data_IF_795733179435
#
_entry.id   IF_795733179435
#
_cell.length_a   1.000
_cell.length_b   1.000
_cell.length_c   1.000
_cell.angle_alpha   90.00
_cell.angle_beta   90.00
_cell.angle_gamma   90.00
#
_symmetry.space_group_name_H-M   'P 1'
#
loop_
_entity.id
_entity.type
_entity.pdbx_description
1 polymer ?
#
# COMPACT_ATOMS: atom_id res chain seq x y z
N UNK A 1 15.60 -14.06 13.24
CA UNK A 1 16.38 -13.85 11.93
C UNK A 1 15.16 -14.09 11.10
N UNK A 2 15.28 -15.15 10.93
CA UNK A 2 14.08 -16.27 9.88
C UNK A 2 12.88 -15.53 9.70
N UNK A 3 12.41 -15.67 11.09
CA UNK A 3 10.78 -15.69 11.21
C UNK A 3 10.50 -14.13 10.92
N UNK A 4 11.68 -13.21 11.32
CA UNK A 4 10.83 -11.67 11.07
C UNK A 4 11.03 -11.50 9.73
N UNK A 5 12.17 -12.15 8.87
CA UNK A 5 12.24 -11.70 7.45
C UNK A 5 11.16 -12.44 6.75
N UNK A 6 10.54 -13.72 6.97
CA UNK A 6 8.87 -14.33 6.78
C UNK A 6 7.93 -13.39 6.80
N UNK A 7 7.91 -12.68 7.65
CA UNK A 7 6.74 -12.03 8.23
C UNK A 7 6.73 -10.38 7.83
N UNK A 8 8.07 -9.43 7.49
CA UNK A 8 8.38 -8.85 6.77
C UNK A 8 8.25 -8.73 5.77
N UNK A 9 8.52 -10.00 4.81
CA UNK A 9 8.21 -9.97 3.39
C UNK A 9 7.01 -10.15 3.38
N UNK A 10 6.34 -11.32 3.69
CA UNK A 10 4.66 -11.29 3.53
C UNK A 10 3.72 -10.16 3.73
N UNK A 11 4.24 -9.31 4.97
CA UNK A 11 3.40 -8.22 4.73
C UNK A 11 3.56 -7.10 3.84
N UNK A 12 4.40 -7.23 3.45
CA UNK A 12 5.13 -5.99 1.85
C UNK A 12 4.36 -7.06 1.08
N UNK A 13 4.16 -7.97 0.48
CA UNK A 13 3.55 -8.67 -0.66
C UNK A 13 2.56 -8.64 -0.40
N UNK A 14 1.78 -9.03 0.79
CA UNK A 14 0.33 -8.68 0.47
C UNK A 14 -0.48 -6.98 0.52
N UNK A 15 0.76 -6.46 0.86
CA UNK A 15 0.23 -4.64 1.05
C UNK A 15 0.53 -4.68 -0.82
N UNK A 16 1.51 -4.41 -1.38
CA UNK A 16 1.87 -4.43 -2.70
C UNK A 16 1.45 -5.24 -3.45
N UNK A 17 1.33 -6.44 -3.28
CA UNK A 17 -0.18 -7.61 -4.24
C UNK A 17 -1.09 -6.93 -4.27
N UNK A 18 -2.08 -6.67 -3.15
CA UNK A 18 -2.84 -6.40 -3.08
C UNK A 18 -3.26 -5.01 -3.63
N UNK A 19 -2.28 -4.44 -3.60
CA UNK A 19 -2.51 -2.65 -4.17
C UNK A 19 -2.21 -2.97 -6.09
N UNK A 20 -1.54 -4.30 -6.49
CA UNK A 20 -1.33 -4.77 -7.71
C UNK A 20 -2.71 -5.27 -8.46
N UNK A 21 -3.14 -6.31 -7.30
CA UNK A 21 -4.45 -6.81 -7.78
C UNK A 21 -5.86 -5.62 -8.22
N UNK A 22 -5.78 -4.87 -7.39
CA UNK A 22 -6.74 -4.06 -7.15
C UNK A 22 -6.38 -3.22 -8.07
N UNK A 23 -5.59 -2.69 -9.01
CA UNK A 23 -5.41 -1.64 -9.87
C UNK A 23 -5.64 -2.25 -11.27
N UNK A 24 -5.16 -3.43 -11.32
CA UNK A 24 -5.01 -4.53 -12.65
C UNK A 24 -6.16 -5.36 -12.78
N UNK A 25 -6.59 -6.01 -11.92
CA UNK A 25 -7.76 -6.78 -12.08
C UNK A 25 -9.25 -6.35 -12.02
N UNK A 26 -8.92 -5.90 -10.55
CA UNK A 26 -10.57 -5.79 -10.11
C UNK A 26 -11.02 -4.57 -10.94
N UNK A 27 -9.77 -3.37 -11.07
CA UNK A 27 -10.65 -2.25 -11.71
C UNK A 27 -10.95 -2.50 -12.97
N UNK A 28 -10.51 -2.79 -13.71
CA UNK A 28 -10.76 -3.49 -15.24
C UNK A 28 -11.96 -4.27 -15.06
N UNK A 29 -12.20 -5.33 -14.74
CA UNK A 29 -13.19 -6.17 -14.69
C UNK A 29 -14.81 -5.62 -14.06
N UNK A 30 -14.41 -4.51 -13.02
CA UNK A 30 -15.57 -3.77 -12.62
C UNK A 30 -16.30 -2.57 -13.49
N UNK A 31 -14.98 -2.11 -14.19
CA UNK A 31 -15.39 -1.42 -15.04
C UNK A 31 -16.42 -1.80 -15.95
N UNK A 32 -15.91 -3.19 -16.59
CA UNK A 32 -16.74 -3.82 -17.70
C UNK A 32 -17.78 -4.28 -16.99
N UNK A 33 -18.32 -4.71 -15.63
CA UNK A 33 -19.64 -5.40 -15.66
C UNK A 33 -20.34 -4.55 -14.50
N UNK A 34 -19.76 -3.98 -13.97
CA UNK A 34 -21.11 -2.71 -13.21
C UNK A 34 -21.20 -1.60 -13.87
N UNK A 35 -22.06 -1.15 -13.69
CA UNK A 35 -22.70 0.50 -13.73
C UNK A 35 -22.01 1.32 -13.38
N UNK A 36 -22.10 2.41 -12.80
CA UNK A 36 -21.09 3.61 -12.01
C UNK A 36 -21.14 3.85 -10.72
N UNK A 37 -22.67 3.86 -10.53
CA UNK A 37 -23.07 3.99 -8.70
C UNK A 37 -22.53 2.48 -7.69
N UNK A 38 -22.89 1.54 -8.87
CA UNK A 38 -22.94 -0.15 -7.82
C UNK A 38 -20.58 -0.15 -8.01
N UNK A 39 -20.30 0.38 -9.01
CA UNK A 39 -18.46 0.36 -9.15
C UNK A 39 -18.18 1.01 -7.74
N UNK A 40 -18.73 2.34 -7.40
CA UNK A 40 -18.18 3.27 -6.39
C UNK A 40 -18.58 2.38 -5.13
N UNK A 41 -19.71 2.08 -5.07
CA UNK A 41 -20.05 1.34 -3.47
C UNK A 41 -19.45 -0.29 -3.45
N UNK A 42 -18.82 -1.02 -4.63
CA UNK A 42 -17.96 -1.94 -4.65
C UNK A 42 -16.50 -1.25 -3.96
N UNK A 43 -16.15 -0.73 -4.82
CA UNK A 43 -14.74 0.12 -4.07
C UNK A 43 -14.88 0.57 -3.09
N UNK A 44 -15.89 1.49 -2.04
CA UNK A 44 -15.91 1.78 -0.51
C UNK A 44 -15.71 0.56 0.52
N UNK A 45 -16.32 -0.85 -0.66
CA UNK A 45 -16.58 -2.01 0.57
C UNK A 45 -15.35 -2.89 0.34
N UNK A 46 -14.63 -2.91 -0.82
CA UNK A 46 -13.22 -3.07 -1.25
C UNK A 46 -12.41 -2.66 -0.27
N UNK A 47 -12.33 -1.25 -0.26
CA UNK A 47 -11.09 -0.51 0.60
C UNK A 47 -11.51 -1.38 2.04
N UNK A 48 -12.90 -0.90 2.54
CA UNK A 48 -12.73 -1.02 4.16
C UNK A 48 -12.50 -2.38 3.99
N UNK A 49 -12.20 -3.46 3.97
CA UNK A 49 -11.84 -4.76 4.00
C UNK A 49 -9.89 -4.41 3.59
N UNK A 50 -9.68 -4.04 2.93
CA UNK A 50 -8.12 -3.94 2.30
C UNK A 50 -7.76 -3.18 3.23
N UNK A 51 -8.31 -2.06 3.62
CA UNK A 51 -7.42 -1.35 4.35
C UNK A 51 -6.65 -1.59 6.02
N UNK A 52 -7.99 -2.94 6.41
CA UNK A 52 -7.35 -3.37 6.92
C UNK A 52 -5.77 -4.55 7.53
N UNK A 53 -6.05 -5.02 6.37
CA UNK A 53 -4.63 -5.86 5.78
C UNK A 53 -3.70 -4.44 5.75
N UNK A 54 -3.73 -3.28 5.09
CA UNK A 54 -2.67 -2.25 4.71
C UNK A 54 -2.08 -1.89 5.98
N UNK A 55 -3.31 -1.62 7.12
CA UNK A 55 -2.61 -1.35 8.83
C UNK A 55 -1.53 -2.39 9.14
N UNK A 56 -2.35 -3.37 9.25
CA UNK A 56 -1.54 -4.49 9.51
C UNK A 56 -0.41 -4.98 8.59
N UNK A 57 -0.03 -4.89 7.84
CA UNK A 57 0.95 -4.75 7.06
C UNK A 57 2.35 -4.14 7.34
N UNK A 58 1.49 -2.58 7.48
CA UNK A 58 2.53 -1.42 8.09
C UNK A 58 2.47 -2.01 9.35
N UNK A 59 2.09 -1.82 10.21
CA UNK A 59 2.74 -2.28 11.91
C UNK A 59 3.63 -3.35 11.77
N UNK A 60 3.43 -4.61 10.80
CA UNK A 60 4.23 -5.34 10.76
C UNK A 60 5.65 -5.26 10.04
N UNK A 61 5.60 -4.65 8.72
CA UNK A 61 6.86 -4.35 8.16
C UNK A 61 7.76 -3.52 9.16
N UNK A 62 7.35 -2.29 10.12
CA UNK A 62 7.55 -1.58 10.89
C UNK A 62 8.57 -1.82 12.41
N UNK A 63 7.80 -2.97 12.91
CA UNK A 63 8.13 -3.59 13.97
C UNK A 63 8.96 -4.86 13.43
N UNK A 64 9.04 -5.55 12.26
CA UNK A 64 10.05 -6.59 11.97
C UNK A 64 11.23 -5.98 11.20
N UNK A 65 10.98 -4.47 11.02
CA UNK A 65 12.33 -3.79 9.87
C UNK A 65 13.09 -3.34 11.18
N UNK A 66 12.17 -2.37 12.11
CA UNK A 66 13.30 -2.00 13.11
C UNK A 66 13.77 -3.06 14.07
N UNK A 67 12.87 -4.22 14.07
CA UNK A 67 14.00 -5.23 15.28
C UNK A 67 15.04 -5.61 14.43
N UNK A 68 14.84 -5.50 13.04
CA UNK A 68 15.83 -6.59 12.18
C UNK A 68 17.06 -5.63 12.36
N UNK A 69 17.15 -3.77 12.00
CA UNK A 69 18.12 -2.98 11.78
C UNK A 69 18.32 -2.88 13.35
N UNK A 70 18.03 -3.35 13.77
CA UNK A 70 18.84 -2.84 15.50
C UNK A 70 19.47 -4.17 16.15
N UNK A 71 18.89 -5.25 15.94
CA UNK A 71 19.60 -6.19 16.04
C UNK A 71 20.28 -7.42 15.42
N UNK A 72 20.29 -7.21 14.31
CA UNK A 72 21.14 -7.58 13.40
C UNK A 72 21.78 -6.89 12.61
N UNK A 73 21.74 -5.88 12.29
CA UNK A 73 22.56 -5.07 10.79
C UNK A 73 23.17 -4.15 12.05
N UNK A 74 23.14 -3.54 13.30
CA UNK A 74 23.82 -2.90 14.24
C UNK A 74 22.87 -1.58 14.20
N UNK A 75 21.91 -1.47 14.13
CA UNK A 75 21.25 0.03 14.17
C UNK A 75 21.50 0.45 12.46
N UNK A 76 21.07 1.87 12.19
CA UNK A 76 21.67 2.59 11.23
C UNK A 76 23.24 3.17 10.75
N UNK A 77 24.18 3.41 11.80
CA UNK A 77 25.34 2.85 11.35
C UNK A 77 26.04 2.04 10.47
N UNK A 78 25.48 0.75 10.99
CA UNK A 78 25.80 -0.71 10.59
C UNK A 78 25.10 -1.45 9.20
N UNK A 79 24.01 -0.54 9.30
CA UNK A 79 22.89 -0.80 8.13
C UNK A 79 23.76 -0.53 6.29
N UNK A 80 23.36 -1.27 5.28
CA UNK A 80 24.12 -0.49 3.89
C UNK A 80 23.13 -0.10 3.32
N UNK A 81 23.77 0.68 2.65
CA UNK A 81 22.49 1.56 1.70
C UNK A 81 21.41 1.38 1.17
N UNK A 82 21.26 0.04 0.84
CA UNK A 82 20.05 -0.12 0.32
C UNK A 82 18.93 -0.40 1.61
N UNK A 83 19.41 -0.52 2.40
CA UNK A 83 18.65 -0.33 3.67
C UNK A 83 17.88 0.91 3.90
N UNK A 84 18.85 1.61 4.31
CA UNK A 84 18.33 3.28 4.21
C UNK A 84 17.57 3.80 2.80
N UNK A 85 17.65 3.49 1.99
CA UNK A 85 16.59 3.42 0.91
C UNK A 85 15.08 2.96 0.90
N UNK A 86 15.47 1.43 1.38
CA UNK A 86 13.93 0.77 1.71
C UNK A 86 13.23 1.81 2.83
N UNK A 87 14.10 1.91 3.95
CA UNK A 87 13.91 2.64 5.09
C UNK A 87 12.63 3.74 4.19
N UNK A 88 13.54 4.98 3.42
CA UNK A 88 12.91 6.03 3.12
C UNK A 88 11.69 5.77 2.05
N UNK A 89 12.04 5.05 1.65
CA UNK A 89 11.01 4.63 0.10
C UNK A 89 9.67 4.29 1.24
N UNK A 90 9.82 2.78 2.28
CA UNK A 90 8.96 2.74 2.95
C UNK A 90 7.78 3.75 4.02
N UNK A 91 9.18 4.53 4.46
CA UNK A 91 7.89 5.85 4.78
C UNK A 91 6.71 6.92 3.82
N UNK A 92 7.76 7.13 2.95
CA UNK A 92 6.83 7.62 1.99
C UNK A 92 5.45 7.17 1.30
N UNK A 93 5.58 5.38 1.15
CA UNK A 93 4.51 4.39 0.52
C UNK A 93 3.84 4.89 1.96
N UNK A 94 3.98 5.08 3.44
CA UNK A 94 3.05 5.19 4.56
C UNK A 94 2.35 5.74 4.38
N UNK A 95 3.22 7.47 4.55
CA UNK A 95 2.81 9.22 4.24
C UNK A 95 1.21 8.70 2.83
N UNK A 96 1.92 8.76 1.64
CA UNK A 96 1.08 8.17 0.38
C UNK A 96 -0.15 7.69 1.21
N UNK A 97 -0.39 6.72 1.56
CA UNK A 97 -1.53 5.80 2.34
C UNK A 97 -2.42 6.36 3.44
N UNK A 98 -1.48 6.92 4.26
CA UNK A 98 -1.93 7.91 5.57
C UNK A 98 -3.43 8.74 4.54
N UNK A 99 -2.54 9.62 3.71
CA UNK A 99 -3.23 10.84 3.10
C UNK A 99 -4.59 9.95 2.33
N UNK A 100 -4.13 8.51 1.19
CA UNK A 100 -5.17 8.29 0.73
C UNK A 100 -6.79 7.56 1.90
N UNK A 101 -5.94 7.46 3.26
CA UNK A 101 -7.21 6.81 3.78
C UNK A 101 -7.90 7.98 4.66
N UNK A 102 -7.39 9.00 5.21
CA UNK A 102 -7.76 10.45 5.80
C UNK A 102 -8.55 11.12 5.26
N UNK A 103 -8.11 10.97 3.54
CA UNK A 103 -8.82 11.90 2.89
C UNK A 103 -9.61 11.42 2.16
N UNK A 104 -9.15 11.11 0.64
CA UNK A 104 -9.74 10.85 -0.31
C UNK A 104 -11.00 9.39 0.14
N UNK A 105 -10.16 8.82 1.15
CA UNK A 105 -11.67 7.28 0.98
C UNK A 105 -12.24 7.88 1.69
N UNK A 106 -12.42 8.70 2.59
CA UNK A 106 -13.26 10.02 3.68
C UNK A 106 -13.89 9.80 2.82
N UNK A 107 -13.88 10.99 2.06
CA UNK A 107 -14.58 11.80 0.89
C UNK A 107 -15.32 10.61 -0.10
N UNK A 108 -14.91 9.64 -0.32
CA UNK A 108 -15.39 9.05 -1.46
C UNK A 108 -16.59 8.24 -0.75
N UNK A 109 -16.36 7.52 0.64
CA UNK A 109 -16.95 6.96 1.28
C UNK A 109 -18.63 8.20 1.83
N UNK A 110 -18.47 9.17 1.65
CA UNK A 110 -19.16 10.33 2.62
C UNK A 110 -20.24 10.45 1.21
N UNK A 111 -19.52 11.00 -0.12
CA UNK A 111 -20.19 10.89 -1.75
C UNK A 111 -20.88 9.98 -1.70
N UNK A 112 -20.67 8.66 -1.60
CA UNK A 112 -21.20 7.73 -2.11
C UNK A 112 -22.93 7.88 -0.84
N UNK A 113 -22.68 8.02 -0.15
CA UNK A 113 -23.53 7.65 1.14
C UNK A 113 -24.43 9.32 0.43
N UNK A 114 -24.41 10.45 0.35
CA UNK A 114 -25.20 11.31 -0.17
C UNK A 114 -25.10 11.54 -1.68
N UNK A 115 -25.17 10.06 -2.31
CA UNK A 115 -24.80 10.20 -4.10
C UNK A 115 -24.54 10.88 -4.65
N UNK A 116 -23.54 11.88 -4.69
CA UNK A 116 -22.90 13.04 -4.80
C UNK A 116 -21.52 11.85 -5.75
N UNK A 117 -21.83 11.34 -6.88
CA UNK A 117 -21.88 10.56 -7.73
C UNK A 117 -20.37 10.80 -8.59
N UNK A 118 -20.29 12.17 -8.98
CA UNK A 118 -19.20 13.61 -9.19
C UNK A 118 -18.05 13.22 -8.50
N UNK A 119 -18.34 13.76 -7.34
CA UNK A 119 -17.20 13.77 -6.55
C UNK A 119 -16.75 12.50 -5.57
N UNK A 120 -17.72 11.31 -5.75
CA UNK A 120 -17.08 10.25 -5.46
C UNK A 120 -16.29 9.32 -6.59
N UNK A 121 -16.23 9.60 -7.66
CA UNK A 121 -15.41 9.58 -9.01
C UNK A 121 -14.24 10.24 -8.66
N UNK A 122 -14.24 11.59 -8.39
CA UNK A 122 -13.28 12.53 -8.39
C UNK A 122 -12.30 11.74 -7.59
N UNK A 123 -12.95 11.58 -6.17
CA UNK A 123 -12.08 10.64 -5.20
C UNK A 123 -11.37 9.29 -5.59
N UNK A 124 -12.58 8.34 -6.09
CA UNK A 124 -11.69 7.01 -6.09
C UNK A 124 -10.51 7.58 -7.39
N UNK A 125 -10.67 8.00 -8.44
CA UNK A 125 -9.48 8.31 -9.23
C UNK A 125 -8.45 9.27 -8.81
N UNK A 126 -8.66 9.66 -7.29
CA UNK A 126 -7.39 10.64 -6.72
C UNK A 126 -6.73 9.49 -5.99
N UNK A 127 -7.84 8.37 -5.40
CA UNK A 127 -6.97 6.79 -5.08
C UNK A 127 -5.96 6.72 -5.75
N UNK A 128 -6.61 5.80 -6.93
CA UNK A 128 -6.20 4.95 -8.50
C UNK A 128 -4.62 6.04 -8.61
N UNK A 129 -4.77 7.18 -8.64
CA UNK A 129 -3.14 7.42 -9.14
C UNK A 129 -2.44 7.63 -7.52
N UNK A 130 -2.75 7.99 -6.40
CA UNK A 130 -1.73 7.58 -5.20
C UNK A 130 -1.78 5.94 -5.24
N UNK A 131 -2.31 5.53 -5.20
CA UNK A 131 -2.09 4.07 -5.24
C UNK A 131 -0.89 3.21 -6.32
N UNK A 132 -0.99 4.27 -7.59
CA UNK A 132 -0.50 3.77 -8.67
C UNK A 132 1.16 4.16 -8.34
N UNK A 133 1.08 5.20 -7.81
CA UNK A 133 2.44 5.76 -7.50
C UNK A 133 3.15 4.87 -6.54
N UNK A 134 2.50 4.39 -5.28
CA UNK A 134 2.47 3.59 -4.19
C UNK A 134 3.17 2.02 -4.49
N UNK A 135 2.78 2.24 -5.83
CA UNK A 135 2.88 0.47 -6.48
C UNK A 135 4.03 0.64 -7.54
N UNK A 136 4.37 1.75 -7.55
CA UNK A 136 5.93 1.95 -8.22
C UNK A 136 6.57 1.86 -7.46
N UNK A 137 7.18 2.92 -6.31
CA UNK A 137 7.56 2.72 -4.84
C UNK A 137 7.54 1.54 -4.45
N UNK A 138 6.61 0.49 -4.09
CA UNK A 138 6.91 -0.42 -3.68
C UNK A 138 7.55 -1.66 -4.40
N UNK A 139 7.57 -1.61 -6.10
CA UNK A 139 7.98 -2.44 -6.75
C UNK A 139 9.24 -1.92 -6.64
N UNK A 140 10.17 -0.93 -6.58
CA UNK A 140 11.20 -0.23 -6.58
C UNK A 140 11.84 -0.77 -5.43
N UNK A 141 11.24 -0.85 -3.83
CA UNK A 141 11.45 -1.11 -2.66
C UNK A 141 11.37 -2.88 -2.77
N UNK A 142 10.66 -3.64 -3.16
CA UNK A 142 11.21 -4.93 -3.70
C UNK A 142 12.12 -5.09 -4.45
N UNK A 143 12.56 -4.87 -5.30
CA UNK A 143 13.46 -4.51 -6.44
C UNK A 143 14.66 -4.36 -5.75
N UNK A 144 15.01 -3.64 -4.72
CA UNK A 144 16.24 -3.02 -3.64
C UNK A 144 16.60 -3.68 -2.80
N UNK A 145 15.53 -4.17 -2.34
CA UNK A 145 15.52 -5.25 -1.25
C UNK A 145 16.06 -6.62 -1.35
N UNK A 146 15.97 -7.62 -2.62
CA UNK A 146 16.49 -8.35 -3.16
C UNK A 146 17.46 -8.47 -3.99
N UNK A 147 17.88 -7.04 -4.56
CA UNK A 147 19.15 -7.21 -5.21
C UNK A 147 20.30 -6.59 -4.27
N UNK A 148 20.10 -5.87 -2.98
CA UNK A 148 20.92 -5.53 -2.20
C UNK A 148 21.54 -6.88 -1.65
N UNK A 149 21.30 -7.98 -1.79
CA UNK A 149 22.23 -9.28 -1.51
C UNK A 149 23.05 -9.67 -2.21
N UNK A 150 23.23 -9.01 -3.53
CA UNK A 150 24.13 -9.39 -4.68
C UNK A 150 24.93 -8.45 -5.51
N UNK A 151 24.83 -7.20 -4.57
CA UNK A 151 25.50 -6.00 -4.80
C UNK A 151 26.01 -5.02 -3.57
#
# INVERSE_FOLDING_TARGET
>A
MSYSIAIHLLSAVIWVGGMIFAHNSLRPAAVQVLEPPLRLELWVQVFRRFFVLVWGSIALILITGYWMLFNYFGGFAGAGNHIHIMHGAGWIMVFVYMYVFFSPYRQLKHAVIVQDYPLAGAQLNRIRKLVGLNILIGMSVIIVASAGRYI
#
